data_IF_264284709600
#
_entry.id   IF_264284709600
#
_cell.length_a   1.000
_cell.length_b   1.000
_cell.length_c   1.000
_cell.angle_alpha   90.00
_cell.angle_beta   90.00
_cell.angle_gamma   90.00
#
_symmetry.space_group_name_H-M   'P 1'
#
loop_
_entity.id
_entity.type
_entity.pdbx_description
1 polymer ?
#
# COMPACT_ATOMS: atom_id res chain seq x y z
N UNK A 1 1.76 29.54 -4.31
CA UNK A 1 0.36 29.10 -3.37
C UNK A 1 0.01 27.58 -3.73
N UNK A 2 -0.40 27.04 -3.09
CA UNK A 2 -1.37 25.61 -3.36
C UNK A 2 -2.74 25.39 -3.40
N UNK A 3 -3.28 24.99 -4.37
CA UNK A 3 -5.04 25.21 -4.16
C UNK A 3 -5.08 23.56 -4.29
N UNK A 4 -6.45 23.45 -3.44
CA UNK A 4 -6.81 22.28 -3.18
C UNK A 4 -8.58 22.33 -3.36
N UNK A 5 -8.83 20.89 -4.44
CA UNK A 5 -10.18 21.01 -4.75
C UNK A 5 -10.71 19.80 -4.90
N UNK A 6 -12.26 19.49 -5.04
CA UNK A 6 -12.72 18.23 -5.76
C UNK A 6 -13.64 18.35 -6.65
N UNK A 7 -13.60 17.23 -7.60
CA UNK A 7 -14.49 17.00 -8.79
C UNK A 7 -15.28 16.11 -8.70
N UNK A 8 -16.73 16.10 -8.71
CA UNK A 8 -17.71 14.69 -8.72
C UNK A 8 -17.40 14.36 -10.47
N UNK A 9 -17.16 13.01 -10.78
CA UNK A 9 -17.51 12.38 -12.03
C UNK A 9 -18.28 11.15 -12.44
N UNK A 10 -19.41 11.57 -13.15
CA UNK A 10 -20.03 10.27 -13.28
C UNK A 10 -19.48 9.10 -13.54
N UNK A 11 -19.24 8.09 -12.93
CA UNK A 11 -18.94 6.98 -13.70
C UNK A 11 -19.90 6.26 -14.29
N UNK A 12 -19.28 5.21 -15.23
CA UNK A 12 -20.27 4.22 -16.41
C UNK A 12 -21.57 4.03 -15.98
N UNK A 13 -22.17 4.19 -14.75
CA UNK A 13 -23.12 3.73 -14.15
C UNK A 13 -24.00 4.56 -13.36
N UNK A 14 -25.18 4.90 -13.26
CA UNK A 14 -26.53 5.42 -12.24
C UNK A 14 -26.12 5.32 -10.75
N UNK A 15 -24.79 4.25 -10.36
CA UNK A 15 -24.05 4.92 -8.98
C UNK A 15 -22.71 4.58 -8.61
N UNK A 16 -22.05 4.55 -10.09
CA UNK A 16 -20.81 4.63 -10.58
C UNK A 16 -20.50 6.25 -10.44
N UNK A 17 -20.18 6.77 -8.90
CA UNK A 17 -19.93 7.86 -8.99
C UNK A 17 -18.40 8.07 -8.77
N UNK A 18 -17.20 9.05 -9.02
CA UNK A 18 -16.07 9.13 -8.03
C UNK A 18 -15.79 10.44 -7.80
N UNK A 19 -14.91 10.32 -6.52
CA UNK A 19 -14.99 12.03 -6.25
C UNK A 19 -13.27 12.18 -5.95
N UNK A 20 -12.73 12.87 -6.95
CA UNK A 20 -11.29 13.28 -7.09
C UNK A 20 -11.09 14.64 -6.17
N UNK A 21 -10.07 14.55 -5.48
CA UNK A 21 -9.56 15.40 -4.40
C UNK A 21 -8.01 15.60 -4.46
N UNK A 22 -7.92 16.94 -5.43
CA UNK A 22 -6.40 17.40 -5.54
C UNK A 22 -6.22 18.60 -4.86
N UNK A 23 -4.94 18.20 -4.63
CA UNK A 23 -4.18 19.54 -4.61
C UNK A 23 -2.56 19.48 -5.54
N UNK A 24 -2.82 20.81 -5.82
CA UNK A 24 -1.97 21.60 -7.19
C UNK A 24 -1.33 22.63 -6.77
N UNK A 25 -0.50 23.16 -7.67
CA UNK A 25 0.59 24.27 -7.43
C UNK A 25 -0.25 25.16 -8.57
N UNK A 26 0.45 26.62 -8.44
CA UNK A 26 -0.19 27.68 -8.81
C UNK A 26 -0.79 27.38 -10.09
N UNK A 27 0.58 26.58 -11.10
CA UNK A 27 0.08 26.41 -12.55
C UNK A 27 -0.63 25.32 -13.03
N UNK A 28 -0.96 24.46 -11.69
CA UNK A 28 -1.77 23.14 -12.07
C UNK A 28 -1.63 22.18 -12.03
N UNK A 29 -0.30 21.83 -11.30
CA UNK A 29 0.39 20.30 -11.23
C UNK A 29 0.08 19.99 -9.94
N UNK A 30 -0.70 18.63 -10.37
CA UNK A 30 -0.68 18.02 -9.22
C UNK A 30 0.06 17.30 -8.32
N UNK A 31 0.35 17.95 -7.21
CA UNK A 31 1.06 17.50 -6.15
C UNK A 31 0.44 16.12 -5.23
N UNK A 32 -1.05 16.08 -4.79
CA UNK A 32 -1.44 15.19 -4.25
C UNK A 32 -3.00 14.72 -4.95
N UNK A 33 -2.56 13.53 -4.97
CA UNK A 33 -4.76 13.25 -5.52
C UNK A 33 -5.16 12.00 -4.74
N UNK A 34 -6.35 12.21 -4.47
CA UNK A 34 -7.21 11.22 -3.21
C UNK A 34 -8.34 10.33 -4.41
N UNK A 35 -8.77 9.55 -5.04
CA UNK A 35 -10.17 9.59 -5.59
C UNK A 35 -11.00 8.54 -4.77
N UNK A 36 -12.01 8.45 -4.30
CA UNK A 36 -13.09 7.65 -4.07
C UNK A 36 -14.18 7.16 -5.23
N UNK A 37 -14.23 5.89 -5.01
CA UNK A 37 -15.48 5.19 -5.95
C UNK A 37 -16.62 4.23 -4.73
N UNK A 38 -17.64 5.32 -5.47
CA UNK A 38 -19.23 4.71 -4.68
C UNK A 38 -18.94 3.51 -4.91
N UNK A 39 -18.35 2.24 -5.93
CA UNK A 39 -18.41 0.50 -5.77
C UNK A 39 -17.28 0.20 -5.52
N UNK A 40 -16.26 0.85 -4.83
CA UNK A 40 -15.04 0.20 -4.10
C UNK A 40 -15.76 -0.19 -2.75
N UNK A 41 -15.16 -1.16 -2.03
CA UNK A 41 -15.45 -1.69 -1.10
C UNK A 41 -14.68 -0.86 -0.12
N UNK A 42 -15.36 0.06 1.16
CA UNK A 42 -14.48 0.16 2.68
C UNK A 42 -13.67 -0.66 3.16
N UNK A 43 -12.39 -0.62 3.20
CA UNK A 43 -11.46 -1.12 4.34
C UNK A 43 -12.61 -1.85 5.75
N UNK A 44 -12.82 -2.90 5.99
CA UNK A 44 -13.73 -3.44 7.09
C UNK A 44 -13.60 -2.61 8.06
N UNK A 45 -12.00 -2.26 8.66
CA UNK A 45 -11.60 -1.64 9.79
C UNK A 45 -11.50 0.18 9.52
N UNK A 46 -12.21 0.65 8.63
CA UNK A 46 -12.14 2.26 8.09
C UNK A 46 -13.75 2.71 8.38
N UNK A 47 -14.05 3.79 8.96
CA UNK A 47 -15.12 4.42 8.59
C UNK A 47 -14.92 5.28 7.32
N UNK A 48 -16.15 5.38 6.53
CA UNK A 48 -16.43 5.97 5.30
C UNK A 48 -15.84 7.19 5.10
N UNK A 49 -15.79 7.76 4.13
CA UNK A 49 -15.14 9.27 4.20
C UNK A 49 -16.81 10.47 4.29
N UNK A 50 -17.20 11.14 4.84
CA UNK A 50 -17.64 12.11 4.62
C UNK A 50 -18.08 13.11 3.85
N UNK A 51 -18.62 13.56 2.74
CA UNK A 51 -18.39 15.03 2.23
C UNK A 51 -18.83 16.36 2.86
N UNK A 52 -18.84 17.23 2.02
CA UNK A 52 -19.05 18.37 3.12
C UNK A 52 -20.41 18.62 3.33
N UNK A 53 -20.94 17.90 2.11
CA UNK A 53 -23.00 18.16 1.74
C UNK A 53 -23.26 17.19 2.54
N UNK A 54 -23.07 16.23 3.59
CA UNK A 54 -23.05 15.22 4.54
C UNK A 54 -23.48 13.74 3.64
N UNK A 55 -22.90 13.54 2.33
CA UNK A 55 -22.79 12.17 1.62
C UNK A 55 -21.80 11.60 1.93
N UNK A 56 -21.47 10.17 1.59
CA UNK A 56 -20.88 9.12 1.87
C UNK A 56 -19.87 8.95 0.39
N UNK A 57 -18.19 9.19 0.04
CA UNK A 57 -17.92 8.17 -0.59
C UNK A 57 -17.18 7.09 -0.59
N UNK A 58 -17.13 5.97 -1.09
CA UNK A 58 -16.72 4.38 -1.22
C UNK A 58 -15.26 4.61 -1.04
N UNK A 59 -15.01 3.37 -1.32
CA UNK A 59 -13.74 3.15 -1.07
C UNK A 59 -12.70 3.78 -1.80
N UNK A 60 -11.38 4.08 -1.39
CA UNK A 60 -10.26 4.89 -1.65
C UNK A 60 -9.75 3.76 -3.24
N UNK A 61 -10.00 3.91 -4.45
CA UNK A 61 -8.77 3.53 -5.52
C UNK A 61 -7.46 4.16 -5.35
N UNK A 62 -7.25 5.50 -5.13
CA UNK A 62 -5.83 6.37 -5.04
C UNK A 62 -5.82 6.97 -3.74
N UNK A 63 -4.29 7.12 -3.54
CA UNK A 63 -3.93 7.77 -2.45
C UNK A 63 -2.36 8.29 -3.28
N UNK A 64 -2.35 9.55 -3.97
CA UNK A 64 -0.69 9.25 -4.48
C UNK A 64 -0.49 10.76 -4.50
N UNK A 65 1.12 10.54 -4.22
CA UNK A 65 1.75 11.90 -4.24
C UNK A 65 3.30 12.15 -5.16
N UNK A 66 3.25 13.40 -5.86
CA UNK A 66 4.01 13.34 -7.04
C UNK A 66 5.49 13.48 -6.29
N UNK A 67 5.83 14.05 -5.15
CA UNK A 67 6.97 14.16 -4.45
C UNK A 67 7.37 12.64 -3.85
N UNK A 68 6.66 11.60 -3.34
CA UNK A 68 6.89 10.37 -2.97
C UNK A 68 6.91 9.81 -4.14
N UNK A 69 6.49 9.78 -5.08
CA UNK A 69 6.76 8.84 -6.78
C UNK A 69 7.72 9.30 -7.17
N UNK A 70 8.44 10.27 -7.06
CA UNK A 70 9.75 10.81 -7.70
C UNK A 70 10.78 10.14 -7.00
N UNK A 71 10.28 10.30 -5.26
CA UNK A 71 11.88 9.52 -4.60
C UNK A 71 11.81 8.16 -4.71
N UNK A 72 10.64 7.74 -5.12
CA UNK A 72 10.31 6.14 -5.31
C UNK A 72 11.21 5.64 -6.40
N UNK A 73 10.90 6.91 -7.34
CA UNK A 73 11.44 6.16 -8.95
C UNK A 73 13.02 6.31 -8.46
N UNK A 74 13.37 7.67 -7.80
CA UNK A 74 14.66 7.55 -7.96
C UNK A 74 15.49 6.37 -7.19
N UNK A 75 14.75 5.80 -6.53
CA UNK A 75 15.82 4.90 -5.20
C UNK A 75 15.66 3.45 -5.61
N UNK A 76 14.59 3.29 -6.28
CA UNK A 76 13.76 1.69 -6.71
C UNK A 76 13.61 1.43 -8.07
N UNK A 77 13.65 2.64 -8.68
CA UNK A 77 13.30 2.54 -10.10
C UNK A 77 11.75 1.83 -10.87
N UNK A 78 11.94 1.40 -11.89
CA UNK A 78 11.17 0.50 -12.29
C UNK A 78 10.17 -0.26 -11.34
N UNK A 79 10.70 -0.65 -10.65
CA UNK A 79 10.18 -1.68 -9.85
C UNK A 79 8.96 -1.32 -8.58
N UNK A 80 10.23 0.09 -7.74
CA UNK A 80 9.69 0.59 -6.67
C UNK A 80 8.25 1.37 -7.63
N UNK A 81 8.35 2.53 -8.52
CA UNK A 81 6.76 2.93 -9.10
C UNK A 81 6.07 1.57 -9.48
N UNK A 82 5.96 0.52 -9.97
CA UNK A 82 4.91 -0.68 -9.63
C UNK A 82 4.51 -0.56 -8.26
N UNK A 83 5.11 -1.14 -7.47
CA UNK A 83 4.67 -1.14 -6.24
C UNK A 83 4.10 -0.25 -5.56
N UNK A 84 4.60 1.02 -6.04
CA UNK A 84 3.69 2.51 -5.30
C UNK A 84 2.48 2.28 -6.18
N UNK A 85 2.30 1.96 -7.18
CA UNK A 85 0.75 2.22 -7.97
C UNK A 85 0.03 1.15 -7.41
N UNK A 86 1.00 0.02 -6.99
CA UNK A 86 0.19 -1.18 -6.75
C UNK A 86 -0.42 -0.57 -5.46
N UNK A 87 0.25 -0.03 -4.47
CA UNK A 87 -0.37 0.33 -3.37
C UNK A 87 -1.19 1.64 -3.34
N UNK A 88 -0.85 3.05 -3.71
CA UNK A 88 -1.53 3.94 -3.58
C UNK A 88 -2.35 4.34 -5.10
N UNK A 89 -2.39 3.62 -5.90
CA UNK A 89 -3.46 3.53 -7.06
C UNK A 89 -2.61 4.58 -8.42
N UNK A 90 -2.63 4.17 -9.83
CA UNK A 90 -2.31 4.61 -10.82
C UNK A 90 -2.12 6.07 -10.70
N UNK A 91 -1.41 6.89 -10.44
CA UNK A 91 -0.96 8.20 -10.74
C UNK A 91 -0.48 8.69 -11.86
N UNK A 92 -1.35 9.62 -12.40
CA UNK A 92 -0.46 10.36 -13.73
C UNK A 92 -0.21 11.69 -13.20
N UNK A 93 0.70 11.91 -13.74
CA UNK A 93 2.08 13.43 -13.54
C UNK A 93 1.48 13.77 -14.24
N UNK A 94 1.24 15.38 -13.76
CA UNK A 94 0.85 16.45 -14.99
C UNK A 94 0.08 17.20 -14.58
N UNK A 95 -0.28 18.41 -15.10
CA UNK A 95 -1.63 19.33 -14.71
C UNK A 95 -2.63 18.66 -14.66
N UNK A 96 -3.70 18.96 -14.19
CA UNK A 96 -4.98 19.06 -14.14
C UNK A 96 -5.83 19.97 -14.47
N UNK A 97 -6.65 19.93 -15.65
CA UNK A 97 -7.67 20.81 -15.85
C UNK A 97 -8.69 21.26 -14.90
N UNK A 98 -8.95 22.17 -14.50
CA UNK A 98 -10.25 22.23 -13.39
C UNK A 98 -11.09 23.00 -13.78
N UNK A 99 -12.38 21.69 -13.69
CA UNK A 99 -13.70 22.27 -14.57
C UNK A 99 -14.01 22.99 -13.77
N UNK A 100 -15.44 24.02 -14.23
CA UNK A 100 -16.12 24.38 -13.70
C UNK A 100 -17.03 24.10 -12.36
N UNK A 101 -17.19 22.86 -12.51
CA UNK A 101 -18.17 22.41 -11.26
C UNK A 101 -17.17 21.76 -9.99
N UNK A 102 -15.30 22.57 -10.47
CA UNK A 102 -14.65 22.12 -8.91
C UNK A 102 -14.82 22.59 -7.74
N UNK A 103 -15.10 21.77 -6.65
CA UNK A 103 -15.37 22.82 -5.45
C UNK A 103 -14.12 23.04 -4.65
N UNK A 104 -13.63 24.13 -4.69
CA UNK A 104 -12.30 24.62 -3.83
C UNK A 104 -12.90 23.79 -2.19
N UNK A 105 -12.05 23.41 -1.72
CA UNK A 105 -11.58 22.68 -0.40
C UNK A 105 -10.97 23.32 0.90
N UNK A 106 -10.82 23.45 1.66
CA UNK A 106 -9.89 23.55 2.70
C UNK A 106 -8.44 22.81 3.51
N UNK A 107 -7.70 23.64 3.67
CA UNK A 107 -6.78 22.60 3.82
C UNK A 107 -6.87 21.41 4.54
N UNK A 108 -7.80 21.44 6.08
CA UNK A 108 -8.08 20.72 6.62
C UNK A 108 -8.96 19.66 6.08
N UNK A 109 -10.13 20.10 5.00
CA UNK A 109 -10.91 19.07 4.47
C UNK A 109 -9.93 18.19 3.60
N UNK A 110 -9.41 18.51 2.79
CA UNK A 110 -8.15 18.07 1.94
C UNK A 110 -7.43 16.92 2.93
N UNK A 111 -6.44 16.79 4.15
CA UNK A 111 -5.91 16.07 4.92
C UNK A 111 -6.44 15.20 5.15
N UNK A 112 -8.28 15.77 5.68
CA UNK A 112 -9.25 14.49 6.04
C UNK A 112 -9.09 13.18 5.18
N UNK A 113 -9.46 13.73 3.47
CA UNK A 113 -9.75 13.06 2.63
C UNK A 113 -8.52 12.05 2.21
N UNK A 114 -6.93 13.06 2.40
CA UNK A 114 -5.95 12.43 1.69
C UNK A 114 -5.49 11.10 3.10
N UNK A 115 -5.64 11.31 4.05
CA UNK A 115 -5.21 10.67 5.14
C UNK A 115 -6.52 9.49 5.00
N UNK A 116 -8.03 9.43 4.80
CA UNK A 116 -8.71 8.30 5.09
C UNK A 116 -8.26 7.83 3.70
N UNK A 117 -7.90 7.83 2.65
CA UNK A 117 -7.20 7.84 1.31
C UNK A 117 -6.47 6.84 1.59
N UNK A 118 -5.06 7.42 1.98
CA UNK A 118 -3.86 6.86 2.24
C UNK A 118 -4.25 5.51 3.11
N UNK A 119 -5.15 5.38 4.17
CA UNK A 119 -5.86 4.33 4.92
C UNK A 119 -6.10 2.97 4.62
N UNK A 120 -7.41 3.45 3.45
CA UNK A 120 -7.81 2.78 2.63
C UNK A 120 -7.07 1.84 1.96
N UNK A 121 -6.36 2.66 1.28
CA UNK A 121 -5.38 2.07 0.19
C UNK A 121 -4.25 1.10 0.70
N UNK A 122 -4.15 1.50 2.23
CA UNK A 122 -2.82 0.72 3.17
C UNK A 122 -3.62 -0.53 3.32
N UNK A 123 -5.06 -0.59 3.67
CA UNK A 123 -5.73 -2.23 3.96
C UNK A 123 -6.70 -2.60 3.28
N UNK A 124 -6.31 -1.78 1.75
CA UNK A 124 -7.16 -3.05 0.90
C UNK A 124 -5.68 -4.16 0.32
N UNK A 125 -7.02 -4.98 -0.01
CA UNK A 125 -6.05 -6.17 -0.38
C UNK A 125 -5.44 -5.78 -2.22
N UNK A 126 -4.27 -6.41 -2.01
CA UNK A 126 -3.64 -5.80 -3.74
C UNK A 126 -3.71 -7.31 -4.70
N UNK A 127 -4.49 -7.35 -5.17
CA UNK A 127 -4.40 -8.66 -5.93
C UNK A 127 -3.65 -8.33 -7.64
N UNK A 128 -3.16 -7.20 -7.88
CA UNK A 128 -2.53 -7.19 -8.87
C UNK A 128 -1.00 -6.42 -9.03
N UNK A 129 -0.26 -6.39 -9.98
CA UNK A 129 0.83 -5.69 -9.89
C UNK A 129 2.02 -6.85 -9.69
N UNK A 130 3.73 -6.29 -9.29
CA UNK A 130 4.41 -7.17 -9.75
C UNK A 130 4.50 -8.31 -8.43
N UNK A 131 3.94 -8.21 -7.40
CA UNK A 131 4.39 -9.18 -6.04
C UNK A 131 2.59 -8.94 -5.43
N UNK A 132 1.19 -9.72 -5.94
CA UNK A 132 -0.11 -9.42 -5.33
C UNK A 132 -0.01 -10.34 -4.02
N UNK A 133 -0.95 -10.02 -3.42
CA UNK A 133 -1.22 -10.80 -2.06
C UNK A 133 -1.02 -12.62 -2.69
N UNK A 134 -0.81 -13.46 -1.98
CA UNK A 134 -0.97 -14.78 -2.14
C UNK A 134 0.36 -15.21 -3.05
N UNK A 135 0.87 -14.18 -3.50
CA UNK A 135 2.06 -14.63 -4.45
C UNK A 135 3.24 -15.26 -3.54
N UNK A 136 3.83 -16.42 -4.34
CA UNK A 136 4.63 -17.66 -3.56
C UNK A 136 6.41 -17.28 -3.81
N UNK A 137 7.23 -16.59 -3.21
CA UNK A 137 8.64 -16.47 -3.68
C UNK A 137 9.71 -16.94 -2.75
N UNK A 138 10.72 -17.67 -3.19
CA UNK A 138 11.84 -18.07 -2.40
C UNK A 138 12.57 -17.36 -2.05
N UNK A 139 13.22 -17.00 -0.58
CA UNK A 139 14.14 -16.21 0.04
C UNK A 139 14.63 -16.77 0.66
N UNK A 140 16.02 -16.21 1.33
CA UNK A 140 16.77 -16.86 2.10
C UNK A 140 16.65 -15.45 3.44
N UNK A 141 16.61 -16.16 4.57
CA UNK A 141 16.70 -15.23 6.14
C UNK A 141 17.75 -14.54 6.26
N UNK A 142 18.19 -13.39 6.07
CA UNK A 142 19.13 -12.24 5.55
C UNK A 142 19.62 -11.93 7.48
N UNK A 143 18.51 -11.53 8.22
CA UNK A 143 18.90 -10.73 9.53
C UNK A 143 17.69 -10.69 10.08
N UNK A 144 18.35 -11.12 11.59
CA UNK A 144 17.57 -11.02 12.82
C UNK A 144 17.70 -9.72 13.39
N UNK A 145 17.17 -8.30 12.81
CA UNK A 145 17.88 -7.29 13.49
C UNK A 145 17.97 -7.15 15.37
N UNK A 146 17.07 -7.73 15.98
CA UNK A 146 16.26 -7.59 17.09
C UNK A 146 16.32 -8.87 17.70
N UNK A 147 16.90 -9.79 17.44
CA UNK A 147 17.10 -11.51 17.42
C UNK A 147 15.72 -11.67 17.37
N UNK A 148 15.73 -13.04 17.53
CA UNK A 148 14.82 -13.78 18.25
C UNK A 148 13.66 -13.63 18.84
N UNK A 149 12.21 -14.06 19.04
CA UNK A 149 11.11 -13.47 19.36
C UNK A 149 10.54 -12.37 19.90
N UNK A 150 11.45 -11.23 18.68
CA UNK A 150 10.92 -9.65 19.15
C UNK A 150 9.88 -9.36 18.25
N UNK A 151 10.26 -8.83 17.42
CA UNK A 151 9.63 -8.24 15.81
C UNK A 151 9.59 -8.94 14.28
N UNK A 152 10.45 -9.95 14.19
CA UNK A 152 10.28 -10.33 12.89
C UNK A 152 11.96 -10.46 12.21
N UNK A 153 11.90 -11.04 11.32
CA UNK A 153 12.83 -11.25 10.46
C UNK A 153 12.97 -10.77 9.16
N UNK A 154 13.88 -10.40 8.34
CA UNK A 154 14.34 -10.36 7.01
C UNK A 154 14.78 -11.28 5.91
N UNK A 155 13.96 -10.84 4.74
CA UNK A 155 14.31 -12.35 3.68
C UNK A 155 14.65 -11.39 2.60
N UNK A 156 15.80 -11.77 1.96
CA UNK A 156 16.31 -11.82 1.00
C UNK A 156 15.45 -12.68 -0.38
N UNK A 157 15.00 -11.61 -1.37
CA UNK A 157 14.31 -12.14 -1.98
C UNK A 157 14.66 -11.95 -3.37
N UNK A 158 15.99 -11.36 -3.65
CA UNK A 158 16.94 -10.90 -4.79
C UNK A 158 16.63 -9.62 -5.64
N UNK A 159 15.33 -8.89 -4.80
CA UNK A 159 14.80 -7.75 -4.98
C UNK A 159 15.52 -6.21 -4.69
N UNK A 160 15.61 -5.34 -4.78
CA UNK A 160 16.41 -3.90 -4.03
C UNK A 160 14.89 -3.47 -2.88
N UNK A 161 14.37 -4.11 -2.49
CA UNK A 161 12.95 -3.77 -1.43
C UNK A 161 13.00 -4.74 -0.60
N UNK A 162 13.47 -4.13 0.65
CA UNK A 162 13.44 -5.19 2.00
C UNK A 162 11.83 -5.83 1.73
N UNK A 163 12.73 -7.24 2.34
CA UNK A 163 10.92 -8.21 2.67
C UNK A 163 10.98 -9.00 3.95
N UNK A 164 10.24 -8.72 4.76
CA UNK A 164 10.24 -8.93 5.99
C UNK A 164 8.88 -9.56 6.68
N UNK A 165 8.71 -10.56 7.26
CA UNK A 165 8.11 -11.68 8.28
C UNK A 165 8.30 -10.98 9.85
N UNK A 166 6.81 -10.78 9.76
CA UNK A 166 6.29 -10.50 11.06
C UNK A 166 6.33 -11.09 12.28
N UNK A 167 6.92 -10.86 13.47
CA UNK A 167 6.73 -12.31 14.63
C UNK A 167 5.00 -13.01 14.70
N UNK A 168 4.25 -12.29 14.29
CA UNK A 168 2.91 -13.15 14.08
C UNK A 168 3.13 -13.77 13.41
N UNK A 169 3.54 -13.74 12.59
CA UNK A 169 3.81 -15.13 11.72
C UNK A 169 4.88 -16.51 11.85
N UNK A 170 5.54 -16.23 12.86
CA UNK A 170 6.73 -17.43 12.71
C UNK A 170 6.26 -17.78 14.89
N UNK A 171 6.89 -19.07 14.92
CA UNK A 171 6.71 -19.99 16.37
C UNK A 171 6.93 -19.16 17.20
N UNK A 172 6.06 -19.27 18.16
CA UNK A 172 5.96 -18.38 19.53
C UNK A 172 7.02 -18.85 20.23
N UNK A 173 7.79 -20.19 20.49
CA UNK A 173 8.88 -20.57 20.64
C UNK A 173 9.87 -20.00 19.83
N UNK A 174 10.99 -18.68 20.51
CA UNK A 174 12.13 -18.18 19.34
C UNK A 174 13.30 -19.13 18.93
N UNK A 175 13.40 -19.96 19.39
CA UNK A 175 14.24 -21.23 19.13
C UNK A 175 13.74 -21.99 18.34
N UNK A 176 12.69 -21.73 17.80
CA UNK A 176 12.01 -22.64 16.45
C UNK A 176 12.09 -21.47 15.23
N UNK A 177 12.60 -20.21 15.08
CA UNK A 177 12.72 -19.61 14.53
C UNK A 177 13.63 -19.67 13.41
N UNK A 178 13.53 -19.27 12.17
CA UNK A 178 14.75 -19.71 11.22
C UNK A 178 15.62 -18.98 11.19
N UNK A 179 16.50 -19.59 11.23
CA UNK A 179 18.15 -19.05 11.29
C UNK A 179 18.60 -18.09 9.65
N UNK A 180 19.32 -17.39 10.07
CA UNK A 180 20.34 -16.72 9.30
C UNK A 180 20.76 -17.47 8.23
N UNK A 181 20.71 -17.25 6.71
CA UNK A 181 20.58 -18.57 5.70
C UNK A 181 19.76 -19.25 5.44
N UNK A 182 18.45 -19.49 6.15
CA UNK A 182 17.48 -20.52 5.67
C UNK A 182 17.12 -20.12 4.58
N UNK A 183 17.38 -21.08 3.38
CA UNK A 183 16.40 -20.75 2.20
C UNK A 183 15.02 -21.60 2.45
N UNK A 184 13.72 -20.76 2.16
CA UNK A 184 12.11 -20.94 2.05
C UNK A 184 11.44 -20.13 1.43
N UNK A 185 10.18 -21.16 1.25
CA UNK A 185 9.38 -20.42 0.52
C UNK A 185 8.11 -19.79 1.11
N UNK A 186 7.41 -18.34 0.93
CA UNK A 186 7.13 -17.22 1.47
C UNK A 186 6.38 -17.26 0.83
N UNK A 187 5.15 -16.40 1.48
CA UNK A 187 3.88 -15.95 0.94
C UNK A 187 3.75 -14.50 0.86
N UNK A 188 3.41 -13.70 -0.26
CA UNK A 188 3.32 -12.42 -0.04
C UNK A 188 2.22 -12.07 0.69
N UNK A 189 2.05 -10.82 1.98
CA UNK A 189 0.60 -11.31 2.53
C UNK A 189 0.48 -9.61 2.32
N UNK A 190 1.12 -8.77 2.04
CA UNK A 190 1.06 -7.06 1.86
C UNK A 190 2.12 -6.34 1.35
N UNK A 191 1.92 -5.17 1.07
CA UNK A 191 2.81 -4.07 0.45
C UNK A 191 2.74 -2.92 1.76
N UNK A 192 3.64 -2.42 2.14
CA UNK A 192 4.13 -1.73 3.08
C UNK A 192 4.51 -0.23 2.65
N UNK A 193 4.05 0.98 2.59
CA UNK A 193 5.29 2.08 2.53
C UNK A 193 5.55 2.64 3.88
N UNK A 194 6.94 2.98 4.48
CA UNK A 194 7.20 3.80 5.38
C UNK A 194 8.13 4.91 4.68
N UNK A 195 7.32 6.37 4.54
CA UNK A 195 8.09 7.24 4.19
C UNK A 195 8.84 7.51 2.67
N UNK A 196 8.44 7.09 1.62
CA UNK A 196 8.43 6.42 0.60
C UNK A 196 9.74 5.26 0.17
N UNK A 197 9.74 4.42 1.10
CA UNK A 197 9.85 2.89 1.07
C UNK A 197 8.98 2.04 1.40
N UNK A 198 8.76 1.13 0.20
CA UNK A 198 8.42 0.17 -0.01
C UNK A 198 8.60 -1.04 1.11
N UNK A 199 8.51 -1.98 1.52
CA UNK A 199 8.79 -3.17 2.28
C UNK A 199 7.45 -4.19 1.73
N UNK A 200 7.87 -5.30 1.56
CA UNK A 200 7.22 -6.57 1.41
C UNK A 200 6.86 -7.32 2.60
N UNK A 201 5.30 -7.67 2.82
CA UNK A 201 5.01 -8.17 4.36
C UNK A 201 5.18 -9.70 3.64
N UNK A 202 5.60 -10.56 4.08
CA UNK A 202 5.99 -11.70 4.03
C UNK A 202 5.18 -12.90 4.90
N UNK A 203 5.02 -14.01 4.92
CA UNK A 203 4.50 -14.95 5.81
C UNK A 203 4.85 -16.64 5.41
N UNK A 204 5.91 -17.39 6.30
CA UNK A 204 6.22 -18.29 5.58
C UNK A 204 5.22 -19.20 5.50
N UNK A 205 5.40 -20.13 3.96
CA UNK A 205 4.27 -21.17 3.83
C UNK A 205 4.65 -22.48 4.48
N UNK A 206 5.32 -22.63 5.20
CA UNK A 206 5.40 -23.67 6.33
C UNK A 206 6.40 -23.49 7.07
N UNK A 207 5.86 -23.53 8.39
CA UNK A 207 6.33 -23.76 9.71
C UNK A 207 6.54 -24.91 10.33
N UNK A 208 7.44 -25.09 10.61
CA UNK A 208 8.10 -27.08 11.79
C UNK A 208 7.25 -26.93 12.52
N UNK A 209 6.78 -28.41 13.32
CA UNK A 209 6.77 -28.39 14.50
C UNK A 209 7.45 -28.40 15.13
N UNK A 210 7.64 -27.81 16.67
CA UNK A 210 8.63 -27.41 17.74
C UNK A 210 9.74 -28.22 17.63
N UNK A 211 10.93 -28.29 17.30
CA UNK A 211 11.84 -28.92 17.58
C UNK A 211 12.38 -29.48 16.28
N UNK A 212 11.40 -29.61 15.32
CA UNK A 212 12.34 -29.78 13.97
C UNK A 212 12.94 -28.86 12.57
N UNK A 213 13.69 -28.73 11.54
CA UNK A 213 14.61 -27.98 11.29
C UNK A 213 13.82 -27.67 9.98
N UNK A 214 13.97 -26.33 9.53
CA UNK A 214 13.56 -25.73 8.03
C UNK A 214 14.50 -25.95 7.52
N UNK A 215 13.95 -26.10 5.77
CA UNK A 215 12.64 -25.68 5.32
C UNK A 215 12.06 -27.40 5.38
N UNK A 216 10.36 -27.76 5.80
CA UNK A 216 9.55 -28.37 5.02
C UNK A 216 8.47 -28.21 4.66
N UNK A 217 8.12 -28.78 3.22
CA UNK A 217 6.89 -28.17 2.66
C UNK A 217 5.86 -28.52 3.27
N UNK A 218 4.39 -27.44 3.88
CA UNK A 218 3.20 -27.84 4.40
C UNK A 218 2.76 -28.86 3.16
N UNK A 219 1.85 -29.69 3.48
CA UNK A 219 0.92 -30.69 3.54
C UNK A 219 -0.45 -29.56 2.49
N UNK A 220 -0.50 -29.61 1.81
CA UNK A 220 -1.39 -28.74 0.94
C UNK A 220 -3.16 -28.73 1.33
#
# INVERSE_FOLDING_TARGET
MTRRFRIQSPGEGTDDTAWHWFEVEDDGWVLRQAVFEAALEIPRSCEPLQNADGTTSGGASMAAAQAQLALVRERFGRLGVQLYQTVYGPFTEGAVEVPPEAVDVTEPEFERAWSTALRHRHLSHYTTGPLPEGYLVTGMVCALPWGPGRTGLFVDINLPVDAFVDIAWLPFDPADWPAVGTVAEFEVVTLRFSSARPQIRLRPTAAPPPGEPWPRRAQR
#
